data_IF_600683648717
#
_entry.id   IF_600683648717
#
_cell.length_a   1.000
_cell.length_b   1.000
_cell.length_c   1.000
_cell.angle_alpha   90.00
_cell.angle_beta   90.00
_cell.angle_gamma   90.00
#
_symmetry.space_group_name_H-M   'P 1'
#
loop_
_entity.id
_entity.type
_entity.pdbx_description
1 polymer ?
#
# COMPACT_ATOMS: atom_id res chain seq x y z
N UNK A 1 41.06 -12.84 -27.13
CA UNK A 1 39.03 -12.09 -27.31
C UNK A 1 38.46 -11.98 -26.69
N UNK A 2 38.83 -12.71 -25.19
CA UNK A 2 38.45 -12.47 -23.96
C UNK A 2 38.62 -11.37 -23.10
N UNK A 3 39.26 -10.51 -23.29
CA UNK A 3 39.80 -9.60 -22.44
C UNK A 3 39.10 -8.12 -22.55
N UNK A 4 38.30 -7.89 -23.48
CA UNK A 4 37.64 -7.17 -23.91
C UNK A 4 36.52 -6.55 -23.21
N UNK A 5 35.64 -7.36 -22.34
CA UNK A 5 34.53 -7.36 -22.01
C UNK A 5 34.36 -6.90 -20.47
N UNK A 6 35.59 -6.91 -19.41
CA UNK A 6 36.31 -6.83 -17.71
C UNK A 6 36.04 -5.31 -17.62
N UNK A 7 36.41 -3.89 -18.85
CA UNK A 7 36.03 -2.52 -18.15
C UNK A 7 35.54 -1.54 -18.41
N UNK A 8 34.10 -2.43 -18.13
CA UNK A 8 33.17 -0.98 -18.47
C UNK A 8 32.16 -0.90 -17.39
N UNK A 9 33.03 -1.38 -16.31
CA UNK A 9 32.05 -1.15 -15.24
C UNK A 9 32.74 0.48 -14.34
N UNK A 10 32.09 1.49 -14.73
CA UNK A 10 32.31 3.05 -14.63
C UNK A 10 31.88 3.42 -13.01
N UNK A 11 32.16 4.08 -12.39
CA UNK A 11 31.82 4.53 -10.97
C UNK A 11 29.79 4.78 -11.14
N UNK A 12 29.32 5.07 -11.86
CA UNK A 12 28.38 5.58 -12.45
C UNK A 12 27.68 3.66 -12.49
N UNK A 13 27.99 2.88 -13.10
CA UNK A 13 27.09 1.62 -12.94
C UNK A 13 26.81 1.05 -11.33
N UNK A 14 28.18 1.21 -10.79
CA UNK A 14 28.67 0.69 -9.19
C UNK A 14 27.35 1.77 -8.11
N UNK A 15 26.80 2.94 -8.77
CA UNK A 15 26.23 3.69 -8.14
C UNK A 15 24.92 3.16 -8.53
N UNK A 16 24.74 2.78 -9.86
CA UNK A 16 23.50 2.54 -10.44
C UNK A 16 22.77 1.10 -9.79
N UNK A 17 23.95 0.28 -9.56
CA UNK A 17 24.09 -1.01 -8.70
C UNK A 17 23.63 -1.11 -7.22
N UNK A 18 23.99 0.25 -6.59
CA UNK A 18 23.67 0.51 -5.20
C UNK A 18 22.50 0.65 -5.00
N UNK A 19 21.86 1.27 -5.85
CA UNK A 19 20.28 2.23 -5.86
C UNK A 19 19.74 1.33 -6.39
N UNK A 20 19.95 0.15 -7.36
CA UNK A 20 19.05 -0.78 -8.13
C UNK A 20 18.94 -1.95 -7.25
N UNK A 21 19.93 -2.41 -6.68
CA UNK A 21 19.65 -3.93 -5.43
C UNK A 21 18.77 -3.49 -4.42
N UNK A 22 18.59 -2.08 -3.68
CA UNK A 22 17.79 -2.30 -2.63
C UNK A 22 16.62 -1.87 -3.27
N UNK A 23 16.48 -1.08 -4.61
CA UNK A 23 14.82 -0.86 -5.20
C UNK A 23 14.39 -2.22 -5.77
N UNK A 24 14.91 -2.85 -6.18
CA UNK A 24 14.67 -4.45 -6.31
C UNK A 24 14.22 -5.30 -5.44
N UNK A 25 14.86 -5.04 -4.35
CA UNK A 25 14.09 -5.77 -2.85
C UNK A 25 13.00 -5.19 -2.29
N UNK A 26 12.58 -3.56 -2.48
CA UNK A 26 11.41 -3.00 -2.60
C UNK A 26 10.42 -3.52 -3.04
N UNK A 27 10.69 -3.61 -4.47
CA UNK A 27 9.32 -3.63 -5.72
C UNK A 27 9.37 -5.60 -6.15
N UNK A 28 9.73 -6.47 -5.15
CA UNK A 28 9.96 -7.41 -4.97
C UNK A 28 9.17 -8.37 -3.75
N UNK A 29 9.71 -7.04 -2.71
CA UNK A 29 8.74 -7.04 -1.27
C UNK A 29 7.48 -8.07 -1.58
N UNK A 30 6.77 -6.35 -1.82
CA UNK A 30 5.26 -6.31 -1.76
C UNK A 30 4.73 -7.71 -2.29
N UNK A 31 5.28 -8.06 -3.70
CA UNK A 31 4.49 -9.71 -4.24
C UNK A 31 5.04 -10.65 -3.51
N UNK A 32 6.10 -10.70 -3.13
CA UNK A 32 6.56 -12.03 -2.07
C UNK A 32 5.57 -11.72 -1.11
N UNK A 33 5.35 -10.68 0.02
CA UNK A 33 4.60 -10.86 0.92
C UNK A 33 3.00 -11.44 0.52
N UNK A 34 2.52 -10.83 -0.37
CA UNK A 34 1.25 -11.67 -0.89
C UNK A 34 1.47 -12.95 -1.50
N UNK A 35 2.32 -13.88 -1.72
CA UNK A 35 3.04 -14.58 -2.06
C UNK A 35 2.65 -15.56 -0.89
N UNK A 36 3.57 -15.41 0.22
CA UNK A 36 3.38 -15.96 1.62
C UNK A 36 2.25 -15.75 2.00
N UNK A 37 1.62 -14.67 2.21
CA UNK A 37 -0.07 -15.02 2.95
C UNK A 37 -0.55 -15.74 2.28
N UNK A 38 -1.02 -15.77 0.92
CA UNK A 38 -1.52 -16.72 0.13
C UNK A 38 -1.07 -17.60 -0.11
N UNK A 39 -0.31 -18.59 0.28
CA UNK A 39 0.49 -20.04 0.57
C UNK A 39 -0.03 -20.16 2.30
N UNK A 40 0.18 -19.33 2.84
CA UNK A 40 -0.49 -19.74 4.21
C UNK A 40 -1.89 -19.88 4.40
N UNK A 41 -2.83 -19.36 3.69
CA UNK A 41 -4.32 -19.38 3.50
C UNK A 41 -4.26 -20.34 2.42
N UNK A 42 -3.67 -21.01 1.67
CA UNK A 42 -3.05 -22.07 0.96
C UNK A 42 -3.72 -23.53 1.22
N UNK A 43 -2.86 -23.09 2.46
CA UNK A 43 -2.88 -24.34 3.54
C UNK A 43 -4.30 -24.55 3.96
N UNK A 44 -5.08 -23.64 4.35
CA UNK A 44 -6.60 -23.84 4.97
C UNK A 44 -7.69 -24.27 3.97
N UNK A 45 -7.26 -24.21 2.41
CA UNK A 45 -8.38 -25.30 1.44
C UNK A 45 -8.62 -24.00 0.74
N UNK A 46 -9.15 -24.69 -0.50
CA UNK A 46 -10.03 -23.80 -1.82
C UNK A 46 -10.72 -23.08 -1.70
N UNK A 47 -11.93 -23.27 -0.50
CA UNK A 47 -12.78 -22.22 -0.44
C UNK A 47 -12.03 -20.77 0.29
N UNK A 48 -11.22 -21.26 1.30
CA UNK A 48 -10.51 -19.91 2.30
C UNK A 48 -9.95 -18.86 1.26
N UNK A 49 -8.86 -19.90 0.06
CA UNK A 49 -7.99 -19.21 -0.85
C UNK A 49 -8.95 -17.99 -1.73
N UNK A 50 -10.31 -19.19 -1.87
CA UNK A 50 -11.17 -18.24 -2.75
C UNK A 50 -11.99 -16.74 -2.26
N UNK A 51 -12.12 -16.94 -0.97
CA UNK A 51 -12.39 -16.19 -0.13
C UNK A 51 -11.86 -14.97 0.34
N UNK A 52 -10.25 -15.29 0.75
CA UNK A 52 -9.74 -14.09 0.29
C UNK A 52 -9.01 -13.33 -0.76
N UNK A 53 -8.94 -14.16 -2.00
CA UNK A 53 -8.70 -13.59 -2.99
C UNK A 53 -9.67 -12.43 -3.55
N UNK A 54 -11.14 -13.13 -3.33
CA UNK A 54 -12.21 -12.11 -3.42
C UNK A 54 -12.37 -10.79 -2.59
N UNK A 55 -12.46 -10.95 -1.24
CA UNK A 55 -12.05 -10.07 -0.30
C UNK A 55 -10.84 -8.62 -0.54
N UNK A 56 -10.03 -9.46 -0.73
CA UNK A 56 -8.48 -8.34 -1.48
C UNK A 56 -8.53 -8.17 -2.72
N UNK A 57 -9.51 -8.27 -3.56
CA UNK A 57 -9.69 -7.69 -4.97
C UNK A 57 -10.38 -6.19 -5.08
N UNK A 58 -11.48 -6.91 -3.80
CA UNK A 58 -12.40 -5.65 -3.42
C UNK A 58 -11.67 -4.76 -2.64
N UNK A 59 -10.74 -4.65 -1.65
CA UNK A 59 -10.19 -4.01 -0.65
C UNK A 59 -9.02 -3.60 -1.58
N UNK A 60 -8.62 -4.17 -2.56
CA UNK A 60 -7.17 -3.42 -3.95
C UNK A 60 -8.37 -2.16 -4.82
N UNK A 61 -9.33 -2.50 -5.38
CA UNK A 61 -10.98 -1.59 -5.67
C UNK A 61 -10.46 -0.01 -4.96
N UNK A 62 -10.43 -0.43 -3.97
CA UNK A 62 -10.90 0.44 -3.07
C UNK A 62 -10.15 1.66 -2.32
N UNK A 63 -8.57 0.71 -2.34
CA UNK A 63 -7.61 1.38 -2.18
C UNK A 63 -6.61 2.27 -3.41
N UNK A 64 -7.42 1.69 -4.85
CA UNK A 64 -7.05 2.27 -6.03
C UNK A 64 -7.64 3.60 -6.19
N UNK A 65 -9.07 3.78 -5.88
CA UNK A 65 -9.75 4.74 -5.66
C UNK A 65 -9.05 6.06 -4.76
N UNK A 66 -8.76 5.58 -4.00
CA UNK A 66 -8.26 6.60 -2.56
C UNK A 66 -6.49 7.07 -3.26
N UNK A 67 -6.34 6.22 -4.11
CA UNK A 67 -4.44 6.47 -4.34
C UNK A 67 -3.77 8.47 -4.00
N UNK A 68 -5.44 8.89 -4.82
CA UNK A 68 -5.02 10.14 -4.84
C UNK A 68 -4.77 11.15 -3.75
N UNK A 69 -4.89 10.32 -2.58
CA UNK A 69 -4.77 10.39 -1.30
C UNK A 69 -2.88 11.27 -1.15
N UNK A 70 -2.29 10.07 -1.76
CA UNK A 70 -0.46 10.24 -2.04
C UNK A 70 -0.74 11.16 -2.31
N UNK A 71 -0.88 11.52 -4.17
CA UNK A 71 -0.22 12.07 -4.67
C UNK A 71 -0.97 13.76 -4.56
N UNK A 72 -2.47 13.74 -4.51
CA UNK A 72 -2.35 15.20 -4.10
C UNK A 72 -1.90 15.77 -2.44
N UNK A 73 -1.70 14.63 -1.91
CA UNK A 73 -0.47 15.58 -0.73
C UNK A 73 0.23 15.33 -1.46
N UNK A 74 1.38 15.18 -2.11
CA UNK A 74 2.59 15.29 -2.39
C UNK A 74 2.51 16.42 -3.31
N UNK A 75 1.66 16.51 -3.65
CA UNK A 75 1.49 17.77 -4.68
C UNK A 75 1.55 19.35 -4.00
N UNK A 76 0.43 18.97 -2.92
CA UNK A 76 0.35 19.99 -2.21
C UNK A 76 0.88 20.21 -1.11
N UNK A 77 1.85 19.79 -0.39
CA UNK A 77 3.37 19.35 0.40
C UNK A 77 4.61 20.53 -0.58
N UNK A 78 4.75 19.72 -1.74
CA UNK A 78 5.68 20.38 -2.94
C UNK A 78 5.72 21.43 -2.83
N UNK A 79 4.41 22.31 -3.43
CA UNK A 79 4.25 23.33 -3.93
C UNK A 79 4.64 24.05 -2.68
N UNK A 80 4.10 24.21 -1.23
CA UNK A 80 3.94 24.92 -0.39
C UNK A 80 5.80 24.83 0.15
N UNK A 81 6.59 23.95 0.30
CA UNK A 81 7.68 23.53 0.34
C UNK A 81 9.23 24.63 -0.55
N UNK A 82 8.59 24.61 -1.91
CA UNK A 82 9.04 25.66 -3.04
C UNK A 82 8.97 26.77 -2.52
N UNK A 83 7.75 27.24 -2.15
CA UNK A 83 7.39 28.44 -1.78
C UNK A 83 8.48 28.86 -0.43
N UNK A 84 9.42 28.02 0.23
CA UNK A 84 9.67 28.69 1.67
C UNK A 84 8.41 28.25 2.62
N UNK A 85 7.33 27.61 2.45
CA UNK A 85 6.38 27.86 3.35
C UNK A 85 6.36 26.67 4.07
N UNK A 86 7.06 25.90 4.98
CA UNK A 86 7.41 25.16 6.07
C UNK A 86 5.93 24.90 7.48
N UNK A 87 5.55 25.84 7.25
CA UNK A 87 5.10 25.75 8.21
C UNK A 87 3.58 25.11 7.91
N UNK A 88 3.20 26.16 6.63
CA UNK A 88 1.97 25.72 5.68
C UNK A 88 1.78 24.27 5.49
N UNK A 89 3.00 23.65 4.40
CA UNK A 89 3.32 22.16 4.60
C UNK A 89 2.82 21.49 5.43
N UNK A 90 3.63 21.79 6.56
CA UNK A 90 3.15 21.03 7.81
C UNK A 90 1.72 20.55 7.91
N UNK A 91 0.80 21.59 8.25
CA UNK A 91 -0.48 22.47 8.57
C UNK A 91 -1.43 21.18 7.12
N UNK A 92 -0.93 21.33 5.49
CA UNK A 92 -1.72 20.10 5.00
C UNK A 92 -1.34 19.23 5.28
N UNK A 93 -0.31 18.41 5.48
CA UNK A 93 0.29 17.03 6.09
C UNK A 93 -1.01 17.14 7.04
N UNK A 94 -1.32 17.24 8.22
CA UNK A 94 -1.99 17.71 8.98
C UNK A 94 -3.44 17.00 8.78
N UNK A 95 -3.57 17.90 8.40
CA UNK A 95 -5.19 18.23 7.19
C UNK A 95 -5.24 16.74 6.30
N UNK A 96 -4.37 15.97 5.16
CA UNK A 96 -4.49 15.14 4.95
C UNK A 96 -4.12 13.91 5.43
N UNK A 97 -4.31 14.09 6.58
CA UNK A 97 -3.88 12.86 8.04
C UNK A 97 -5.39 13.04 8.47
N UNK A 98 -6.21 14.35 9.00
CA UNK A 98 -7.72 14.12 9.57
C UNK A 98 -8.66 13.47 7.79
N UNK A 99 -8.62 13.82 6.72
CA UNK A 99 -9.31 13.75 5.90
C UNK A 99 -9.21 11.93 5.37
N UNK A 100 -7.80 11.98 5.19
CA UNK A 100 -7.75 10.72 5.63
C UNK A 100 -8.51 9.61 6.71
N UNK A 101 -8.43 9.95 8.02
CA UNK A 101 -8.74 9.19 8.73
C UNK A 101 -10.32 9.01 8.72
N UNK A 102 -10.98 10.24 8.49
CA UNK A 102 -12.32 10.55 8.35
C UNK A 102 -13.32 9.49 7.16
N UNK A 103 -12.55 10.14 6.28
CA UNK A 103 -12.82 9.26 4.68
C UNK A 103 -12.58 7.47 4.71
N UNK A 104 -11.41 7.46 5.91
CA UNK A 104 -11.27 5.57 5.78
C UNK A 104 -12.19 5.30 6.65
N UNK A 105 -12.58 6.00 7.89
CA UNK A 105 -13.85 5.58 8.78
C UNK A 105 -15.01 5.09 7.90
N UNK A 106 -15.58 6.41 7.26
CA UNK A 106 -16.41 6.46 6.80
C UNK A 106 -16.25 5.51 5.70
N UNK A 107 -15.53 5.09 4.94
CA UNK A 107 -15.44 3.75 4.04
C UNK A 107 -15.37 2.37 4.91
N UNK A 108 -15.16 2.44 6.27
CA UNK A 108 -14.96 1.14 6.85
C UNK A 108 -16.72 1.10 7.60
N UNK A 109 -17.36 1.80 8.09
CA UNK A 109 -18.99 1.61 8.41
C UNK A 109 -19.40 1.18 6.90
N UNK A 110 -19.51 1.96 5.82
CA UNK A 110 -20.21 1.92 4.68
C UNK A 110 -20.01 0.07 4.19
N UNK A 111 -18.52 0.18 4.19
CA UNK A 111 -18.49 -1.66 3.32
C UNK A 111 -18.88 -2.52 4.72
N UNK A 112 -18.96 -2.45 5.58
CA UNK A 112 -19.49 -3.42 6.86
C UNK A 112 -20.69 -3.10 6.80
N UNK A 113 -21.75 -1.91 5.77
CA UNK A 113 -23.08 -2.31 5.83
C UNK A 113 -23.23 -2.65 4.35
N UNK A 114 -22.51 -2.50 3.46
CA UNK A 114 -22.54 -3.01 2.09
C UNK A 114 -21.59 -4.55 1.98
N UNK A 115 -21.44 -4.95 2.89
CA UNK A 115 -20.51 -6.29 2.77
C UNK A 115 -20.88 -7.44 2.10
N UNK A 116 -22.22 -7.89 2.23
CA UNK A 116 -23.05 -9.05 1.71
C UNK A 116 -23.08 -8.44 0.24
N UNK A 117 -23.80 -7.49 -0.31
CA UNK A 117 -23.82 -7.57 -1.90
C UNK A 117 -23.17 -6.94 -2.70
N UNK A 118 -21.50 -6.25 -1.87
CA UNK A 118 -20.54 -6.33 -2.07
C UNK A 118 -19.91 -8.04 -3.44
N UNK A 119 -19.57 -8.55 -1.81
CA UNK A 119 -19.40 -9.77 -2.14
C UNK A 119 -20.36 -10.68 -2.84
N UNK A 120 -21.75 -10.53 -3.30
CA UNK A 120 -21.90 -11.70 -3.96
C UNK A 120 -21.86 -10.80 -5.04
N UNK A 121 -21.53 -9.64 -5.61
CA UNK A 121 -21.85 -9.21 -6.47
C UNK A 121 -20.50 -9.68 -7.64
N UNK A 122 -19.29 -9.72 -6.62
CA UNK A 122 -18.34 -10.37 -6.91
C UNK A 122 -18.27 -11.86 -7.49
N UNK A 123 -19.26 -12.51 -7.07
CA UNK A 123 -19.13 -14.08 -7.61
C UNK A 123 -19.15 -14.66 -6.41
N UNK A 124 -19.59 -14.47 -4.90
CA UNK A 124 -19.17 -15.32 -4.17
C UNK A 124 -19.91 -15.77 -3.83
N UNK A 125 -19.97 -17.14 -3.78
CA UNK A 125 -21.05 -18.71 -3.56
C UNK A 125 -20.54 -19.45 -2.27
N UNK A 126 -21.46 -20.08 -1.96
CA UNK A 126 -21.45 -21.26 -0.85
C UNK A 126 -20.09 -21.21 0.11
N UNK A 127 -19.08 -21.71 0.64
CA UNK A 127 -18.42 -21.24 2.05
C UNK A 127 -17.42 -20.54 1.56
N UNK A 128 -17.22 -20.23 -0.06
CA UNK A 128 -16.48 -18.81 -0.51
C UNK A 128 -17.01 -17.72 -0.10
N UNK A 129 -18.08 -17.16 -0.79
CA UNK A 129 -18.94 -16.16 -0.09
C UNK A 129 -18.52 -15.90 1.64
N UNK A 130 -18.44 -17.06 2.48
CA UNK A 130 -18.85 -17.26 4.23
C UNK A 130 -17.08 -16.43 4.33
N UNK A 131 -16.31 -16.90 3.86
CA UNK A 131 -14.70 -17.02 4.00
C UNK A 131 -14.64 -15.16 3.54
N UNK A 132 -15.09 -14.90 2.17
CA UNK A 132 -15.01 -13.37 1.89
C UNK A 132 -15.59 -12.64 3.04
N UNK A 133 -16.81 -13.39 3.08
CA UNK A 133 -17.40 -11.72 4.17
C UNK A 133 -16.72 -11.41 5.42
N UNK A 134 -15.77 -13.25 5.50
CA UNK A 134 -15.46 -12.98 7.11
C UNK A 134 -13.95 -11.93 6.88
N UNK A 135 -13.43 -12.51 6.36
CA UNK A 135 -12.00 -11.39 5.89
C UNK A 135 -11.99 -10.14 5.56
N UNK A 136 -13.20 -9.44 4.37
CA UNK A 136 -13.72 -8.11 4.00
C UNK A 136 -14.36 -7.46 5.34
N UNK A 137 -14.74 -8.03 5.98
CA UNK A 137 -15.37 -7.41 7.24
C UNK A 137 -14.29 -7.20 8.35
N UNK A 138 -13.53 -8.04 8.67
CA UNK A 138 -12.25 -8.41 9.44
C UNK A 138 -11.07 -7.03 9.01
N UNK A 139 -10.93 -7.03 7.70
CA UNK A 139 -10.20 -5.87 6.88
C UNK A 139 -10.86 -4.52 6.86
N UNK A 140 -12.59 -4.11 7.10
CA UNK A 140 -12.66 -2.76 7.57
C UNK A 140 -11.51 -2.47 8.52
N UNK A 141 -11.32 -2.71 9.28
CA UNK A 141 -10.80 -2.22 10.75
C UNK A 141 -9.70 -1.33 10.38
N UNK A 142 -9.00 -2.06 9.14
CA UNK A 142 -7.68 -1.87 8.77
C UNK A 142 -7.85 -0.63 7.96
N UNK A 143 -8.77 -0.22 7.21
CA UNK A 143 -8.91 0.70 5.97
C UNK A 143 -8.59 1.92 6.47
N UNK A 144 -9.01 2.05 8.03
CA UNK A 144 -8.54 3.80 8.22
C UNK A 144 -7.31 3.97 8.30
N UNK A 145 -6.54 3.66 8.87
CA UNK A 145 -4.85 3.24 9.17
C UNK A 145 -4.43 3.41 7.51
N UNK A 146 -5.00 2.55 7.09
CA UNK A 146 -3.98 2.62 5.41
C UNK A 146 -4.39 3.83 4.65
N UNK A 147 -5.60 4.15 4.66
CA UNK A 147 -6.04 5.55 4.39
C UNK A 147 -4.73 6.71 4.97
N UNK A 148 -4.70 6.58 6.23
CA UNK A 148 -3.90 7.76 6.76
C UNK A 148 -2.54 7.64 6.71
N UNK A 149 -1.62 5.68 6.57
CA UNK A 149 -0.65 5.94 5.84
C UNK A 149 -0.30 6.67 4.68
N UNK A 150 -1.50 6.32 3.21
CA UNK A 150 -1.15 7.02 2.18
C UNK A 150 -1.13 8.44 2.31
N UNK A 151 -1.92 8.96 3.28
CA UNK A 151 -1.59 10.87 3.23
C UNK A 151 -0.33 10.95 3.87
N UNK A 152 0.42 9.85 4.99
CA UNK A 152 1.52 9.90 5.16
C UNK A 152 2.70 10.22 4.41
N UNK A 153 2.45 8.98 3.90
CA UNK A 153 3.62 8.70 2.76
C UNK A 153 3.55 9.65 1.02
N UNK A 154 2.25 10.59 1.21
CA UNK A 154 2.14 11.80 -0.02
C UNK A 154 2.97 12.55 0.84
N UNK A 155 2.60 13.26 2.37
CA UNK A 155 3.46 14.10 2.61
C UNK A 155 5.48 14.06 2.78
N UNK A 156 5.48 12.91 3.00
CA UNK A 156 6.70 12.26 2.91
C UNK A 156 7.53 12.50 1.63
N UNK A 157 6.80 11.92 0.64
CA UNK A 157 6.99 12.30 -0.70
C UNK A 157 7.46 13.78 -0.97
N UNK A 158 6.78 14.29 -0.45
CA UNK A 158 6.20 15.83 -0.85
C UNK A 158 7.47 16.61 -0.20
N UNK A 159 8.12 16.09 0.89
CA UNK A 159 9.50 16.67 1.56
C UNK A 159 10.80 16.21 0.64
N UNK A 160 10.43 15.07 -0.19
CA UNK A 160 11.79 14.40 -1.03
C UNK A 160 12.66 13.43 -0.20
N UNK A 161 12.13 13.05 1.66
CA UNK A 161 12.25 12.26 2.08
C UNK A 161 11.61 10.48 1.69
N UNK A 162 12.61 9.66 1.11
CA UNK A 162 12.36 8.60 0.74
C UNK A 162 12.64 7.49 1.45
N UNK A 163 13.56 8.11 2.46
CA UNK A 163 14.12 7.09 3.27
C UNK A 163 13.28 6.51 4.48
N UNK A 164 12.36 7.29 5.17
CA UNK A 164 11.26 6.98 6.02
C UNK A 164 10.08 6.20 5.72
N UNK A 165 9.44 6.27 4.31
CA UNK A 165 8.38 5.81 4.14
C UNK A 165 8.86 3.90 3.49
N UNK A 166 10.45 4.01 3.01
CA UNK A 166 10.95 2.34 3.16
C UNK A 166 10.86 2.06 4.32
N UNK A 167 11.37 2.67 4.80
CA UNK A 167 11.80 2.17 6.70
C UNK A 167 10.31 1.45 7.26
N UNK A 168 9.92 2.37 7.03
CA UNK A 168 7.64 2.15 7.73
C UNK A 168 7.18 1.01 6.89
N UNK A 169 7.59 1.19 5.84
CA UNK A 169 7.35 -0.33 5.24
C UNK A 169 7.96 -1.00 5.59
N UNK A 170 9.04 -1.76 5.48
CA UNK A 170 9.90 -2.49 5.97
C UNK A 170 9.54 -2.99 7.06
N UNK A 171 9.56 -2.00 8.11
CA UNK A 171 8.94 -2.56 9.56
C UNK A 171 7.37 -3.11 9.69
N UNK A 172 6.52 -2.92 9.12
CA UNK A 172 5.46 -2.88 8.79
C UNK A 172 5.17 -4.21 8.42
N UNK A 173 6.38 -4.79 6.98
CA UNK A 173 6.29 -5.77 6.48
C UNK A 173 6.74 -6.78 7.36
N UNK A 174 8.00 -6.54 8.45
CA UNK A 174 8.65 -7.81 8.90
C UNK A 174 7.61 -7.78 10.61
N UNK A 175 6.73 -7.17 10.80
CA UNK A 175 5.79 -7.19 12.01
C UNK A 175 4.42 -7.85 11.68
N UNK A 176 4.61 -7.97 9.95
CA UNK A 176 2.96 -8.99 9.62
C UNK A 176 3.54 -10.18 9.10
N UNK A 177 4.93 -10.48 9.40
CA UNK A 177 5.34 -12.13 9.44
C UNK A 177 5.27 -12.75 11.07
#
# INVERSE_FOLDING_TARGET
MLNALRSRWTDTDSEILRLAFPALGALTAEPLYVLADTAVVGHLGTPQLGGLALASSLILIAFAVFIFLAYGTTAAVARLLGAGKHREAAHQAVQSIWLAALVGAVIAVVGLLVAEPLVELMGGEGAVRTYALTYFRISMAGIPPMLVGLAGVGYLRGLQDTKRPFIVAIVTALLNL
#
